data_IF_859333386164
#
_entry.id   IF_859333386164
#
_cell.length_a   1.000
_cell.length_b   1.000
_cell.length_c   1.000
_cell.angle_alpha   90.00
_cell.angle_beta   90.00
_cell.angle_gamma   90.00
#
_symmetry.space_group_name_H-M   'P 1'
#
loop_
_entity.id
_entity.type
_entity.pdbx_description
1 polymer ?
#
# COMPACT_ATOMS: atom_id res chain seq x y z
N UNK A 1 22.36 8.87 12.98
CA UNK A 1 21.62 9.31 11.67
C UNK A 1 21.22 10.75 11.80
N UNK A 2 21.79 11.24 10.89
CA UNK A 2 21.57 12.49 10.48
C UNK A 2 20.42 12.92 9.86
N UNK A 3 19.46 13.73 10.73
CA UNK A 3 17.94 13.97 10.25
C UNK A 3 18.22 14.88 8.88
N UNK A 4 17.45 14.34 8.04
CA UNK A 4 17.56 15.56 6.84
C UNK A 4 17.15 16.40 7.18
N UNK A 5 17.15 17.52 7.36
CA UNK A 5 16.33 18.73 6.93
C UNK A 5 15.89 18.83 5.58
N UNK A 6 14.35 18.98 5.66
CA UNK A 6 13.89 18.76 4.90
C UNK A 6 13.70 20.89 3.92
N UNK A 7 13.99 20.99 2.82
CA UNK A 7 13.62 22.04 2.55
C UNK A 7 11.94 22.64 2.53
N UNK A 8 12.11 23.74 2.37
CA UNK A 8 11.09 24.95 2.52
C UNK A 8 9.92 24.32 0.87
N UNK A 9 10.80 24.00 0.21
CA UNK A 9 9.80 23.57 -0.57
C UNK A 9 9.29 21.87 -0.78
N UNK A 10 9.96 21.34 -0.04
CA UNK A 10 9.69 19.94 0.41
C UNK A 10 8.39 20.01 1.09
N UNK A 11 8.64 20.85 2.29
CA UNK A 11 7.76 21.08 3.67
C UNK A 11 6.15 21.43 2.54
N UNK A 12 5.89 22.29 2.01
CA UNK A 12 5.19 23.01 1.32
C UNK A 12 4.48 21.76 0.13
N UNK A 13 5.15 20.88 -0.47
CA UNK A 13 4.79 20.06 -1.26
C UNK A 13 3.81 19.02 -0.48
N UNK A 14 4.54 18.57 0.19
CA UNK A 14 3.65 17.83 1.45
C UNK A 14 2.36 17.81 1.78
N UNK A 15 2.86 19.56 2.51
CA UNK A 15 1.03 19.99 2.86
C UNK A 15 0.36 20.17 1.66
N UNK A 16 0.47 20.58 0.43
CA UNK A 16 -0.28 19.86 -0.41
C UNK A 16 -0.83 18.60 -0.60
N UNK A 17 -0.10 17.81 -1.08
CA UNK A 17 -0.64 16.49 -0.77
C UNK A 17 -1.55 15.85 0.08
N UNK A 18 -1.15 16.31 1.25
CA UNK A 18 -1.69 16.03 2.56
C UNK A 18 -3.51 16.88 2.50
N UNK A 19 -3.68 17.90 1.98
CA UNK A 19 -4.57 18.71 1.93
C UNK A 19 -5.44 17.99 0.14
N UNK A 20 -5.08 17.40 -0.38
CA UNK A 20 -5.40 16.72 -1.75
C UNK A 20 -5.87 15.81 -1.21
N UNK A 21 -5.41 14.30 -0.48
CA UNK A 21 -5.65 13.43 0.35
C UNK A 21 -7.20 13.57 1.06
N UNK A 22 -7.12 14.79 1.96
CA UNK A 22 -8.04 15.08 2.78
C UNK A 22 -9.30 15.43 2.22
N UNK A 23 -9.11 16.28 0.80
CA UNK A 23 -10.46 16.74 -0.29
C UNK A 23 -10.84 15.61 -0.95
N UNK A 24 -9.82 14.62 -1.41
CA UNK A 24 -10.14 13.26 -2.58
C UNK A 24 -10.93 12.25 -1.62
N UNK A 25 -10.87 12.46 -0.29
CA UNK A 25 -11.65 11.37 0.58
C UNK A 25 -12.71 12.08 1.51
N UNK A 26 -12.78 13.15 1.77
CA UNK A 26 -14.03 14.05 1.99
C UNK A 26 -15.07 14.00 1.05
N UNK A 27 -14.98 14.51 -0.30
CA UNK A 27 -15.81 15.05 -1.61
C UNK A 27 -15.50 14.25 -2.68
N UNK A 28 -14.60 13.30 -2.54
CA UNK A 28 -14.15 12.43 -4.22
C UNK A 28 -13.44 13.37 -4.91
N UNK A 29 -12.41 12.89 -5.91
CA UNK A 29 -11.33 13.16 -7.16
C UNK A 29 -12.17 14.44 -7.89
N UNK A 30 -13.13 13.78 -8.42
CA UNK A 30 -13.71 15.06 -9.44
C UNK A 30 -14.45 16.45 -8.97
N UNK A 31 -15.12 15.86 -7.55
CA UNK A 31 -15.50 17.38 -6.53
C UNK A 31 -13.95 18.10 -6.03
N UNK A 32 -13.02 17.67 -6.44
CA UNK A 32 -11.58 18.24 -5.92
C UNK A 32 -11.25 19.39 -6.73
N UNK A 33 -10.87 20.38 -6.78
CA UNK A 33 -10.28 22.07 -7.16
C UNK A 33 -8.99 22.01 -7.00
N UNK A 34 -7.66 22.15 -7.85
CA UNK A 34 -6.54 22.54 -7.15
C UNK A 34 -6.63 24.53 -6.09
N UNK A 35 -7.75 25.40 -6.92
CA UNK A 35 -8.22 26.19 -5.61
C UNK A 35 -8.71 25.31 -4.31
N UNK A 36 -9.82 24.61 -4.41
CA UNK A 36 -9.53 23.92 -2.42
C UNK A 36 -8.49 23.60 -1.71
N UNK A 37 -7.51 22.51 -2.62
CA UNK A 37 -6.39 21.87 -2.68
C UNK A 37 -5.89 23.51 -1.89
N UNK A 38 -4.92 24.59 -2.63
CA UNK A 38 -4.40 25.87 -2.08
C UNK A 38 -4.85 26.27 -1.14
N UNK A 39 -6.63 26.33 -0.96
CA UNK A 39 -7.34 26.92 0.57
C UNK A 39 -6.85 25.91 1.55
N UNK A 40 -6.86 25.02 1.57
CA UNK A 40 -6.66 23.80 2.54
C UNK A 40 -5.65 23.69 2.71
N UNK A 41 -4.31 23.54 2.23
CA UNK A 41 -2.41 24.09 2.27
C UNK A 41 -2.48 25.15 2.83
N UNK A 42 -3.07 26.39 3.11
CA UNK A 42 -2.85 27.73 3.25
C UNK A 42 -2.01 28.14 2.13
N UNK A 43 -2.44 28.22 0.91
CA UNK A 43 -1.31 28.39 0.13
C UNK A 43 -2.07 29.45 -0.75
N UNK A 44 -1.56 30.74 -1.82
CA UNK A 44 -1.81 31.43 -2.77
C UNK A 44 -2.16 30.33 -3.58
N UNK A 45 -3.15 30.45 -4.58
CA UNK A 45 -3.43 29.72 -6.10
C UNK A 45 -2.10 29.56 -6.42
N UNK A 46 -1.40 31.02 -6.97
CA UNK A 46 -0.29 30.60 -7.75
C UNK A 46 1.23 30.02 -7.27
N UNK A 47 0.83 30.21 -5.91
CA UNK A 47 1.92 28.85 -4.64
C UNK A 47 1.38 27.70 -4.92
N UNK A 48 0.43 26.70 -5.41
CA UNK A 48 0.51 25.44 -5.71
C UNK A 48 0.96 25.23 -7.02
N UNK A 49 0.69 25.79 -7.84
CA UNK A 49 1.47 26.22 -9.31
C UNK A 49 2.85 25.99 -9.36
N UNK A 50 3.71 26.65 -8.68
CA UNK A 50 5.01 26.38 -8.47
C UNK A 50 5.37 24.64 -7.95
N UNK A 51 4.56 24.53 -7.60
CA UNK A 51 4.92 22.36 -6.89
C UNK A 51 3.99 21.48 -7.93
N UNK A 52 3.04 22.31 -8.67
CA UNK A 52 2.06 20.65 -9.10
C UNK A 52 1.44 21.26 -10.13
N UNK A 53 1.28 21.16 -11.73
CA UNK A 53 0.83 21.40 -13.00
C UNK A 53 -0.68 21.57 -12.83
N UNK A 54 -0.90 20.41 -12.14
CA UNK A 54 -2.45 19.85 -12.29
C UNK A 54 -2.76 18.82 -10.66
N UNK A 55 -4.03 18.71 -10.40
CA UNK A 55 -5.06 18.15 -9.41
C UNK A 55 -3.97 15.87 -9.99
N UNK A 56 -3.96 16.04 -11.39
CA UNK A 56 -3.64 14.75 -11.57
C UNK A 56 -2.22 14.27 -11.06
N UNK A 57 -1.10 15.22 -11.45
CA UNK A 57 0.28 15.43 -10.85
C UNK A 57 0.21 15.18 -9.27
N UNK A 58 -0.71 16.21 -8.37
CA UNK A 58 -0.68 15.72 -7.17
C UNK A 58 -1.23 14.30 -7.11
N UNK A 59 -1.87 13.79 -7.67
CA UNK A 59 -2.49 12.35 -7.35
C UNK A 59 -1.08 11.47 -7.47
N UNK A 60 -0.83 12.04 -9.10
CA UNK A 60 0.34 10.88 -8.79
C UNK A 60 1.47 10.99 -8.10
N UNK A 61 2.08 12.28 -7.75
CA UNK A 61 2.94 12.00 -6.31
C UNK A 61 2.61 11.79 -5.27
N UNK A 62 1.04 11.64 -4.34
CA UNK A 62 0.55 10.54 -3.34
C UNK A 62 0.86 9.25 -3.65
N UNK A 63 0.41 8.81 -4.92
CA UNK A 63 0.76 7.58 -4.93
C UNK A 63 2.10 6.86 -5.02
N UNK A 64 2.77 7.84 -5.79
CA UNK A 64 4.48 7.75 -5.76
C UNK A 64 5.27 7.45 -4.67
N UNK A 65 5.29 9.02 -4.09
CA UNK A 65 5.62 9.47 -2.62
C UNK A 65 5.19 9.12 -1.92
N UNK A 66 4.47 9.46 -1.20
CA UNK A 66 3.56 8.75 0.30
C UNK A 66 3.50 7.22 0.33
N UNK A 67 3.16 6.88 -0.76
CA UNK A 67 2.96 5.05 -0.96
C UNK A 67 3.90 4.34 0.45
N UNK A 68 2.95 4.01 1.10
CA UNK A 68 3.48 3.06 2.50
C UNK A 68 4.63 2.15 1.76
N UNK A 69 4.62 1.50 0.67
CA UNK A 69 5.41 0.44 0.66
C UNK A 69 6.95 0.60 0.62
N UNK A 70 7.62 2.19 1.03
CA UNK A 70 9.01 2.61 1.02
C UNK A 70 9.06 2.51 2.57
N UNK A 71 8.07 2.42 3.37
CA UNK A 71 8.26 1.87 4.49
C UNK A 71 8.10 0.13 4.48
N UNK A 72 7.66 -0.64 4.22
CA UNK A 72 6.74 -1.71 4.12
C UNK A 72 8.25 -2.74 3.26
N UNK A 73 8.22 -1.94 2.69
CA UNK A 73 9.15 -3.20 2.10
C UNK A 73 10.74 -3.43 2.14
N UNK A 74 11.41 -2.31 3.00
CA UNK A 74 12.70 -2.71 3.64
C UNK A 74 12.21 -3.64 4.85
N UNK A 75 11.13 -3.14 5.62
CA UNK A 75 10.79 -4.34 6.28
C UNK A 75 10.55 -6.02 5.67
N UNK A 76 9.92 -6.24 5.34
CA UNK A 76 9.65 -7.08 4.44
C UNK A 76 11.10 -7.92 4.21
N UNK A 77 12.07 -7.23 3.56
CA UNK A 77 13.15 -7.48 2.74
C UNK A 77 14.03 -8.27 4.17
N UNK A 78 14.11 -7.61 5.13
CA UNK A 78 14.69 -7.88 6.18
C UNK A 78 14.20 -8.61 6.89
N UNK A 79 13.23 -9.63 6.56
CA UNK A 79 12.38 -10.79 7.38
C UNK A 79 13.45 -11.75 6.78
N UNK A 80 13.99 -12.88 7.99
CA UNK A 80 15.08 -13.94 7.96
C UNK A 80 13.63 -14.52 8.55
N UNK A 81 13.58 -15.52 7.63
CA UNK A 81 12.89 -16.94 7.63
C UNK A 81 13.53 -18.15 6.83
N UNK A 82 14.25 -19.02 7.78
CA UNK A 82 14.13 -20.39 6.96
C UNK A 82 13.28 -20.99 6.16
N UNK A 83 12.25 -21.00 6.57
CA UNK A 83 10.62 -21.51 6.01
C UNK A 83 9.89 -20.25 5.19
N UNK A 84 9.29 -20.87 4.26
CA UNK A 84 8.00 -20.24 3.33
C UNK A 84 7.07 -19.76 4.45
N UNK A 85 6.41 -20.41 5.83
CA UNK A 85 5.97 -20.35 6.23
C UNK A 85 5.83 -19.43 7.13
N UNK A 86 7.26 -19.04 7.95
CA UNK A 86 7.35 -17.77 8.80
C UNK A 86 7.63 -16.53 8.49
N UNK A 87 8.58 -17.09 6.74
CA UNK A 87 8.63 -15.71 6.10
C UNK A 87 7.15 -14.85 5.59
N UNK A 88 6.35 -16.17 5.18
CA UNK A 88 4.95 -15.38 4.57
C UNK A 88 3.88 -14.53 5.82
N UNK A 89 4.60 -15.33 6.97
CA UNK A 89 3.53 -14.82 8.44
C UNK A 89 4.29 -13.56 8.76
N UNK A 90 5.61 -13.61 8.78
CA UNK A 90 5.84 -12.52 9.46
C UNK A 90 5.89 -11.54 8.51
N UNK A 91 6.27 -11.64 6.88
CA UNK A 91 5.80 -10.06 6.22
C UNK A 91 4.04 -9.75 5.96
N UNK A 92 3.66 -10.87 6.67
CA UNK A 92 1.47 -10.41 6.79
C UNK A 92 1.54 -9.71 7.82
N UNK A 93 2.17 -9.78 8.72
CA UNK A 93 2.09 -8.97 9.91
C UNK A 93 2.10 -7.83 9.88
N UNK A 94 4.18 -7.66 9.32
CA UNK A 94 4.51 -5.97 8.70
C UNK A 94 3.64 -5.66 7.57
N UNK A 95 2.63 -6.19 7.01
CA UNK A 95 1.90 -5.48 6.07
C UNK A 95 0.85 -5.23 6.48
N UNK A 96 -0.04 -5.67 7.26
CA UNK A 96 -1.12 -5.14 8.14
C UNK A 96 -1.09 -4.41 8.84
N UNK A 97 0.24 -4.61 9.72
CA UNK A 97 0.97 -3.34 10.81
C UNK A 97 0.62 -1.95 9.87
N UNK A 98 1.98 -1.84 9.40
CA UNK A 98 2.47 -0.36 8.59
C UNK A 98 0.59 0.06 7.77
N UNK A 99 0.34 -1.17 6.83
CA UNK A 99 -0.98 0.09 6.08
C UNK A 99 -2.03 -0.41 7.69
N UNK A 100 -2.62 -0.72 8.47
CA UNK A 100 -3.48 -0.70 9.42
C UNK A 100 -3.15 0.80 9.77
N UNK A 101 -2.04 1.47 10.25
CA UNK A 101 -1.48 2.75 10.39
C UNK A 101 -2.02 4.20 9.65
N UNK A 102 -2.11 3.26 7.99
CA UNK A 102 -2.59 4.20 6.65
C UNK A 102 -3.53 4.26 6.05
N UNK A 103 -4.65 4.21 6.99
CA UNK A 103 -6.19 3.25 6.23
C UNK A 103 -6.51 4.28 4.98
N UNK A 104 -6.04 5.39 4.75
CA UNK A 104 -6.48 6.60 3.89
C UNK A 104 -5.65 5.55 2.79
N UNK A 105 -4.69 4.67 2.67
CA UNK A 105 -4.34 4.47 1.42
C UNK A 105 -4.71 3.45 0.70
N UNK A 106 -5.57 2.38 1.24
CA UNK A 106 -6.62 1.43 1.19
C UNK A 106 -8.01 2.44 -0.06
N UNK A 107 -8.21 3.74 0.69
CA UNK A 107 -9.38 4.65 0.07
C UNK A 107 -9.09 5.32 -1.22
N UNK A 108 -7.43 5.60 -1.44
CA UNK A 108 -6.76 5.98 -2.28
C UNK A 108 -6.38 5.31 -3.11
N UNK A 109 -6.27 3.92 -3.29
CA UNK A 109 -6.34 2.73 -4.04
C UNK A 109 -7.77 2.40 -4.73
N UNK A 110 -8.64 2.64 -4.60
CA UNK A 110 -10.18 2.69 -5.00
C UNK A 110 -10.23 3.83 -6.02
N UNK A 111 -9.87 5.41 -5.33
CA UNK A 111 -9.69 6.10 -6.82
C UNK A 111 -8.86 6.11 -7.42
N UNK A 112 -7.75 5.72 -7.38
CA UNK A 112 -6.54 4.77 -8.38
C UNK A 112 -7.18 3.91 -9.45
N UNK A 113 -7.89 2.90 -9.23
CA UNK A 113 -8.59 1.83 -9.55
C UNK A 113 -9.67 2.40 -10.73
N UNK A 114 -10.77 3.12 -10.01
CA UNK A 114 -12.02 3.46 -10.59
C UNK A 114 -11.29 4.95 -11.83
N UNK A 115 -10.82 5.71 -11.31
CA UNK A 115 -10.68 7.19 -12.49
C UNK A 115 -9.30 6.68 -12.66
N UNK A 116 -8.21 6.23 -12.35
CA UNK A 116 -7.22 6.69 -12.89
C UNK A 116 -7.03 4.74 -13.75
N UNK A 117 -7.74 4.10 -13.69
CA UNK A 117 -7.58 2.56 -14.18
C UNK A 117 -6.23 1.80 -14.01
N UNK A 118 -5.62 2.25 -12.83
CA UNK A 118 -4.28 1.47 -12.30
C UNK A 118 -3.37 2.50 -13.07
N UNK A 119 -3.08 3.49 -13.46
CA UNK A 119 -2.36 4.29 -14.64
C UNK A 119 -0.79 4.34 -13.47
N UNK A 120 -0.99 4.80 -12.02
CA UNK A 120 0.04 5.52 -11.29
C UNK A 120 0.30 4.54 -10.77
N UNK A 121 -0.75 3.63 -10.38
CA UNK A 121 0.24 2.19 -9.54
C UNK A 121 0.64 1.40 -10.29
N UNK A 122 0.55 1.46 -12.04
CA UNK A 122 1.53 0.73 -13.45
C UNK A 122 2.63 1.39 -13.77
N UNK A 123 3.05 2.77 -13.35
CA UNK A 123 4.30 3.41 -13.29
C UNK A 123 4.91 3.03 -12.06
N UNK A 124 4.32 3.00 -10.85
CA UNK A 124 5.09 3.00 -9.54
C UNK A 124 5.68 0.93 -9.02
N UNK A 125 4.85 -0.05 -9.88
CA UNK A 125 5.41 -0.90 -10.41
C UNK A 125 6.24 -1.25 -11.17
N UNK A 126 6.13 -0.55 -11.93
CA UNK A 126 7.61 -0.30 -13.50
C UNK A 126 8.83 -0.04 -12.41
N UNK A 127 9.06 0.98 -11.17
CA UNK A 127 10.33 1.70 -10.79
C UNK A 127 10.30 0.39 -9.79
N UNK A 128 9.62 -0.30 -8.89
CA UNK A 128 9.76 -1.01 -8.13
C UNK A 128 9.99 -2.65 -8.13
N UNK A 129 9.16 -2.94 -9.36
CA UNK A 129 9.17 -4.71 -9.72
C UNK A 129 10.59 -4.88 -9.77
N UNK A 130 11.53 -4.37 -11.00
CA UNK A 130 13.27 -4.66 -11.01
C UNK A 130 13.92 -4.63 -9.61
N UNK A 131 13.73 -3.63 -9.16
CA UNK A 131 14.55 -4.17 -7.36
C UNK A 131 14.15 -5.14 -6.62
N UNK A 132 12.43 -5.09 -6.50
CA UNK A 132 11.98 -6.45 -5.98
C UNK A 132 11.96 -7.91 -6.21
N UNK A 133 11.79 -7.93 -7.53
CA UNK A 133 11.59 -9.20 -7.68
C UNK A 133 13.22 -10.34 -7.84
N UNK A 134 14.12 -9.44 -8.06
CA UNK A 134 15.60 -10.86 -8.13
C UNK A 134 15.58 -11.08 -6.74
N UNK A 135 15.14 -9.91 -5.80
CA UNK A 135 15.58 -10.52 -3.68
C UNK A 135 14.02 -11.63 -3.78
N UNK A 136 13.31 -11.60 -4.04
CA UNK A 136 12.12 -12.36 -3.69
C UNK A 136 12.16 -13.16 -4.50
N UNK A 137 12.79 -13.35 -5.61
CA UNK A 137 13.06 -14.57 -6.58
C UNK A 137 14.19 -15.31 -5.95
N UNK A 138 15.86 -14.77 -4.96
CA UNK A 138 16.21 -15.35 -4.70
C UNK A 138 15.77 -16.07 -2.88
N UNK A 139 15.37 -15.47 -2.50
CA UNK A 139 14.30 -15.98 -1.07
C UNK A 139 13.42 -17.05 -1.05
N UNK A 140 12.19 -17.16 -2.33
CA UNK A 140 11.56 -18.10 -3.18
C UNK A 140 12.49 -19.43 -2.68
N UNK A 141 14.00 -19.53 -3.88
CA UNK A 141 14.44 -20.25 -4.16
C UNK A 141 15.21 -21.29 -2.84
N UNK A 142 15.23 -20.26 -2.07
CA UNK A 142 15.49 -21.12 -0.92
C UNK A 142 14.85 -21.67 0.20
N UNK A 143 13.64 -21.35 0.32
CA UNK A 143 12.33 -21.80 1.07
C UNK A 143 12.27 -23.11 0.77
N UNK A 144 11.96 -24.16 1.59
CA UNK A 144 11.80 -25.28 1.55
C UNK A 144 10.27 -25.25 1.92
N UNK A 145 9.31 -26.79 1.35
CA UNK A 145 8.11 -26.45 1.85
C UNK A 145 7.32 -25.71 0.90
N UNK A 146 7.57 -25.07 -0.30
CA UNK A 146 6.57 -24.72 -1.19
C UNK A 146 5.98 -25.34 -2.22
N UNK A 147 4.77 -25.11 -2.60
CA UNK A 147 4.17 -26.45 -3.36
C UNK A 147 4.40 -25.24 -4.77
N UNK A 148 3.82 -24.19 -4.66
CA UNK A 148 3.89 -23.12 -5.83
C UNK A 148 5.76 -22.80 -5.65
N UNK A 149 6.13 -22.56 -6.86
CA UNK A 149 7.54 -22.06 -6.74
C UNK A 149 7.63 -20.88 -7.97
N UNK A 150 6.56 -20.27 -9.11
CA UNK A 150 6.57 -19.01 -9.43
C UNK A 150 6.43 -17.69 -8.55
N UNK A 151 7.75 -17.01 -8.51
CA UNK A 151 7.77 -15.84 -7.06
C UNK A 151 6.47 -14.72 -7.50
N UNK A 152 6.12 -14.42 -9.04
CA UNK A 152 5.29 -14.00 -9.51
C UNK A 152 3.70 -13.99 -9.02
N UNK A 153 3.31 -15.19 -9.17
CA UNK A 153 2.09 -15.48 -8.27
C UNK A 153 1.96 -15.34 -7.45
N UNK A 154 2.83 -16.14 -6.49
CA UNK A 154 3.02 -16.06 -5.22
C UNK A 154 2.93 -14.25 -4.67
N UNK A 155 3.83 -13.75 -4.98
CA UNK A 155 3.71 -12.28 -4.95
C UNK A 155 1.79 -11.76 -4.89
N UNK A 156 1.64 -12.08 -6.22
CA UNK A 156 -0.07 -11.63 -6.54
C UNK A 156 -0.87 -12.29 -6.06
N UNK A 157 -0.62 -13.61 -5.28
CA UNK A 157 -1.53 -14.15 -4.25
C UNK A 157 -1.85 -13.47 -3.15
N UNK A 158 -0.26 -13.20 -2.28
CA UNK A 158 -0.41 -12.73 -1.06
C UNK A 158 -0.71 -11.51 -0.82
N UNK A 159 -0.68 -10.16 -2.05
CA UNK A 159 -0.74 -8.80 -2.50
C UNK A 159 -2.61 -9.28 -2.15
N UNK A 160 -2.92 -10.42 -3.12
CA UNK A 160 -4.47 -10.07 -3.12
C UNK A 160 -5.43 -10.40 -2.20
N UNK A 161 -4.45 -11.10 -1.32
CA UNK A 161 -4.73 -11.78 0.00
C UNK A 161 -5.16 -10.64 1.58
N UNK A 162 -4.18 -9.62 0.87
CA UNK A 162 -3.92 -8.59 1.77
C UNK A 162 -4.99 -7.37 1.33
N UNK A 163 -5.28 -7.10 0.42
CA UNK A 163 -6.20 -6.40 -0.13
C UNK A 163 -7.67 -6.71 0.09
N UNK A 164 -8.17 -8.18 0.01
CA UNK A 164 -9.24 -9.01 0.31
C UNK A 164 -9.67 -8.63 1.70
N UNK A 165 -7.88 -9.17 2.61
CA UNK A 165 -8.17 -8.36 4.28
C UNK A 165 -9.16 -7.29 3.96
N UNK A 166 -8.56 -6.20 3.47
CA UNK A 166 -8.56 -4.61 4.44
C UNK A 166 -10.09 -4.37 3.75
N UNK A 167 -10.21 -4.44 2.45
CA UNK A 167 -11.80 -4.60 1.65
C UNK A 167 -12.75 -5.23 2.82
N UNK A 168 -12.66 -6.40 2.86
CA UNK A 168 -13.81 -6.81 3.65
C UNK A 168 -13.98 -6.50 4.85
N UNK A 169 -12.33 -6.13 5.93
CA UNK A 169 -12.75 -6.07 7.12
C UNK A 169 -13.33 -4.28 7.13
N UNK A 170 -12.92 -3.58 6.17
CA UNK A 170 -13.39 -2.16 6.01
C UNK A 170 -15.44 -2.44 5.79
N UNK A 171 -15.93 -3.45 5.23
CA UNK A 171 -16.99 -3.45 5.32
C UNK A 171 -18.20 -4.28 6.49
N UNK A 172 -17.25 -5.36 6.59
CA UNK A 172 -17.67 -6.55 7.49
C UNK A 172 -17.51 -5.79 9.27
N UNK A 173 -16.16 -4.48 9.45
CA UNK A 173 -16.40 -3.77 10.61
C UNK A 173 -17.63 -3.33 11.06
N UNK A 174 -18.45 -2.48 10.39
CA UNK A 174 -19.14 -1.72 10.34
C UNK A 174 -20.83 -2.38 10.69
N UNK A 175 -20.61 -4.00 10.12
CA UNK A 175 -21.98 -4.35 9.50
C UNK A 175 -22.39 -5.34 10.34
N UNK A 176 -23.85 -6.15 10.11
CA UNK A 176 -24.00 -6.73 11.40
C UNK A 176 -23.57 -8.29 11.24
N UNK A 177 -22.55 -8.27 10.40
CA UNK A 177 -21.88 -9.71 10.36
C UNK A 177 -20.18 -9.80 11.20
N UNK A 178 -20.21 -8.49 11.58
CA UNK A 178 -19.11 -8.14 12.65
C UNK A 178 -18.82 -8.50 13.57
N UNK A 179 -20.02 -9.26 14.71
CA UNK A 179 -19.73 -10.53 15.44
C UNK A 179 -19.65 -12.04 15.42
N UNK A 180 -19.69 -12.13 13.86
CA UNK A 180 -19.67 -13.22 13.49
C UNK A 180 -18.26 -13.95 13.29
N UNK A 181 -17.71 -12.33 13.20
CA UNK A 181 -16.44 -12.96 12.39
C UNK A 181 -15.12 -12.98 13.57
N UNK A 182 -14.21 -13.98 13.81
CA UNK A 182 -12.98 -14.35 14.44
C UNK A 182 -12.63 -12.83 14.92
N UNK A 183 -12.20 -12.85 16.30
CA UNK A 183 -11.28 -11.41 16.71
C UNK A 183 -10.03 -11.97 16.41
N UNK A 184 -9.28 -12.61 15.49
CA UNK A 184 -8.38 -12.77 15.02
C UNK A 184 -8.17 -13.19 13.24
N UNK A 185 -9.34 -12.25 12.71
CA UNK A 185 -9.22 -12.32 11.25
C UNK A 185 -8.08 -12.87 10.50
N UNK A 186 -7.34 -11.81 10.40
CA UNK A 186 -6.00 -11.37 9.94
C UNK A 186 -5.50 -12.73 10.16
N UNK A 187 -5.15 -13.49 11.07
CA UNK A 187 -4.59 -14.90 11.31
C UNK A 187 -5.05 -15.77 10.57
N UNK A 188 -6.29 -15.61 10.28
CA UNK A 188 -6.69 -16.96 9.70
C UNK A 188 -6.83 -16.71 8.13
N UNK A 189 -6.87 -15.35 7.54
CA UNK A 189 -6.49 -14.99 6.30
C UNK A 189 -4.86 -15.61 6.22
N UNK A 190 -3.91 -15.58 7.03
CA UNK A 190 -2.25 -15.83 6.41
C UNK A 190 -2.29 -17.65 6.86
N UNK A 191 -3.14 -18.25 7.54
CA UNK A 191 -3.61 -19.42 7.46
C UNK A 191 -4.00 -20.17 6.34
N UNK A 192 -5.07 -19.61 6.28
CA UNK A 192 -5.76 -20.02 4.37
C UNK A 192 -4.57 -19.72 3.70
N UNK A 193 -3.95 -18.58 3.60
CA UNK A 193 -3.39 -18.42 2.25
C UNK A 193 -1.53 -19.57 2.58
N UNK A 194 -1.35 -20.09 3.28
CA UNK A 194 0.10 -20.74 3.92
C UNK A 194 -0.80 -22.26 3.61
N UNK A 195 -1.73 -22.60 3.97
CA UNK A 195 -2.47 -23.80 3.37
C UNK A 195 -2.44 -24.03 1.98
N UNK A 196 -2.87 -23.03 1.49
CA UNK A 196 -2.74 -22.91 -0.24
C UNK A 196 -1.43 -23.32 -1.10
N UNK A 197 -0.04 -22.62 -0.38
CA UNK A 197 1.09 -22.14 -0.78
C UNK A 197 1.94 -23.59 -0.64
N UNK A 198 1.81 -24.21 1.10
CA UNK A 198 2.47 -25.01 1.47
C UNK A 198 2.45 -26.50 0.76
N UNK A 199 3.34 -27.41 0.62
CA UNK A 199 3.56 -28.47 0.79
C UNK A 199 2.27 -29.30 2.01
N UNK A 200 1.61 -30.46 1.54
CA UNK A 200 1.25 -30.96 3.36
C UNK A 200 2.45 -31.66 3.99
N UNK A 201 2.10 -31.73 4.97
CA UNK A 201 3.50 -32.45 6.00
C UNK A 201 3.03 -34.09 5.69
N UNK A 202 4.25 -34.96 4.95
CA UNK A 202 3.85 -35.83 4.92
C UNK A 202 3.74 -36.81 6.11
#
# INVERSE_FOLDING_TARGET
MKKETQTKGEVTRLAVEDAAISLFLEQGYHATSMRQIAKRAHLALGGIYNHFSSKDEIFEAIIIDQHPYKKILPLVLAVEGETAEAFFRDAFRIVIRELGQRPEFINLMFIELVEFKGKHGSIMLREIAPKVLPIFRKHVKKMKGLRVHNPALLMRSFFGMIISYFVTEMIISNSVLSPLMPKNSADAYIELFLKGILKEPA
#
